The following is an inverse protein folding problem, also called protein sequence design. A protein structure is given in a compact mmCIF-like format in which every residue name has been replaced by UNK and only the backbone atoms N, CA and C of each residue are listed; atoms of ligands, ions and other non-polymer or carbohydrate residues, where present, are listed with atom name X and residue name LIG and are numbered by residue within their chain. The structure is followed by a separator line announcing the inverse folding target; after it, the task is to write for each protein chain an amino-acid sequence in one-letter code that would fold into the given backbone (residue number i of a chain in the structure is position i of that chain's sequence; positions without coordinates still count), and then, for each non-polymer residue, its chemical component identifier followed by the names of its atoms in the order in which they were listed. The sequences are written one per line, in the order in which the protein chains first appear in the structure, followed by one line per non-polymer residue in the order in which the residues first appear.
data_IF_714003155479
#
_entry.id   IF_714003155479
#
_cell.length_a   1.000
_cell.length_b   1.000
_cell.length_c   1.000
_cell.angle_alpha   90.00
_cell.angle_beta   90.00
_cell.angle_gamma   90.00
#
_symmetry.space_group_name_H-M   'P 1'
#
loop_
_entity.id
_entity.type
_entity.pdbx_description
1 polymer ?
#
# COMPACT_ATOMS: atom_id res chain seq x y z
N UNK A 1 9.29 -20.92 4.49
CA UNK A 1 8.22 -20.68 2.93
C UNK A 1 7.54 -19.30 3.34
N UNK A 2 7.00 -18.23 2.64
CA UNK A 2 6.33 -17.28 3.23
C UNK A 2 6.23 -16.28 1.53
N UNK A 3 5.08 -16.65 1.38
CA UNK A 3 5.22 -15.12 0.03
C UNK A 3 5.73 -13.91 0.04
N UNK A 4 6.57 -13.73 -0.67
CA UNK A 4 7.20 -12.20 -0.86
C UNK A 4 6.40 -12.01 -2.30
N UNK A 5 6.38 -10.80 -3.12
CA UNK A 5 5.98 -10.67 -4.16
C UNK A 5 6.86 -11.43 -5.34
N UNK A 6 8.15 -11.15 -4.90
CA UNK A 6 8.96 -11.99 -5.39
C UNK A 6 8.75 -13.33 -6.01
N UNK A 7 8.24 -14.29 -5.08
CA UNK A 7 7.80 -15.67 -5.51
C UNK A 7 6.53 -15.21 -6.16
N UNK A 8 5.44 -14.83 -6.07
CA UNK A 8 4.83 -14.31 -6.64
C UNK A 8 4.54 -14.06 -7.93
N UNK A 9 5.88 -13.14 -8.55
CA UNK A 9 6.14 -13.21 -9.69
C UNK A 9 6.89 -14.31 -10.51
N UNK A 10 7.90 -14.75 -9.75
CA UNK A 10 8.12 -15.99 -10.38
C UNK A 10 7.17 -17.41 -10.53
N UNK A 11 6.36 -17.84 -9.46
CA UNK A 11 5.76 -18.18 -9.34
C UNK A 11 4.09 -18.79 -10.02
N UNK A 12 3.92 -17.42 -11.01
CA UNK A 12 2.35 -16.93 -11.32
C UNK A 12 1.86 -17.77 -11.44
N UNK A 13 1.91 -18.87 -12.74
CA UNK A 13 1.16 -20.18 -12.62
C UNK A 13 0.52 -21.02 -11.30
N UNK A 14 1.48 -20.98 -10.16
CA UNK A 14 0.71 -21.40 -9.33
C UNK A 14 -0.29 -20.82 -8.77
N UNK A 15 -0.32 -19.18 -8.53
CA UNK A 15 -1.24 -18.13 -7.66
C UNK A 15 -2.13 -18.05 -8.11
N UNK A 16 -2.38 -18.78 -9.69
CA UNK A 16 -3.60 -18.46 -10.58
C UNK A 16 -4.54 -19.86 -10.52
N UNK A 17 -3.91 -21.16 -9.72
CA UNK A 17 -4.74 -22.29 -9.56
C UNK A 17 -5.71 -21.94 -8.40
N UNK A 18 -6.72 -22.71 -9.13
CA UNK A 18 -7.94 -22.60 -7.78
C UNK A 18 -8.36 -23.96 -8.12
N UNK A 19 -8.80 -23.73 -7.13
CA UNK A 19 -9.80 -25.23 -6.02
C UNK A 19 -11.10 -24.77 -6.11
N UNK A 20 -11.87 -25.40 -6.68
CA UNK A 20 -13.47 -25.23 -6.65
C UNK A 20 -13.73 -26.40 -5.91
N UNK A 21 -15.11 -25.78 -4.98
CA UNK A 21 -15.31 -27.00 -3.96
C UNK A 21 -17.22 -26.61 -4.61
N UNK A 22 -18.00 -27.69 -4.86
CA UNK A 22 -19.06 -27.64 -5.29
C UNK A 22 -20.06 -28.20 -4.63
N UNK A 23 -21.44 -27.97 -4.57
CA UNK A 23 -22.67 -27.91 -3.28
C UNK A 23 -22.98 -29.67 -3.64
N UNK A 24 -22.75 -29.99 -4.82
CA UNK A 24 -22.78 -31.62 -5.11
C UNK A 24 -21.14 -32.42 -4.37
N UNK A 25 -21.06 -31.26 -3.81
CA UNK A 25 -19.65 -32.44 -2.66
C UNK A 25 -18.55 -33.35 -3.86
N UNK A 26 -18.52 -32.59 -5.01
CA UNK A 26 -17.46 -32.75 -6.32
C UNK A 26 -16.50 -32.16 -6.13
N UNK A 27 -14.99 -31.99 -6.43
CA UNK A 27 -13.98 -31.28 -6.01
C UNK A 27 -13.29 -31.08 -7.24
N UNK A 28 -12.63 -30.23 -7.41
CA UNK A 28 -11.71 -29.93 -9.11
C UNK A 28 -10.16 -29.20 -8.36
N UNK A 29 -9.53 -29.58 -9.01
CA UNK A 29 -7.67 -28.81 -8.99
C UNK A 29 -8.54 -28.10 -10.58
N UNK A 30 -8.65 -26.66 -11.01
CA UNK A 30 -8.03 -26.03 -11.89
C UNK A 30 -6.74 -25.38 -12.35
N UNK A 31 -5.92 -26.06 -12.73
CA UNK A 31 -4.27 -25.19 -13.06
C UNK A 31 -4.10 -24.72 -14.61
N UNK A 32 -5.31 -24.14 -14.86
CA UNK A 32 -4.65 -23.93 -16.30
C UNK A 32 -4.30 -24.39 -17.22
N UNK A 33 -3.44 -24.01 -18.49
CA UNK A 33 -2.81 -24.49 -19.14
C UNK A 33 -1.32 -24.70 -18.52
N UNK A 34 -0.47 -24.13 -17.04
CA UNK A 34 0.53 -24.41 -16.72
C UNK A 34 0.39 -23.96 -15.02
N UNK A 35 1.04 -25.13 -14.36
CA UNK A 35 1.08 -24.96 -13.02
C UNK A 35 2.56 -24.85 -12.07
N UNK A 36 3.23 -24.53 -11.21
CA UNK A 36 5.13 -24.55 -10.52
C UNK A 36 5.04 -26.12 -10.29
N UNK A 37 6.18 -26.41 -11.24
CA UNK A 37 7.09 -27.41 -11.09
C UNK A 37 8.17 -27.77 -10.57
N UNK A 38 8.26 -28.30 -9.30
CA UNK A 38 9.17 -28.72 -8.96
C UNK A 38 10.51 -29.77 -9.23
N UNK A 39 12.23 -29.58 -9.33
CA UNK A 39 12.52 -30.56 -10.39
C UNK A 39 12.62 -31.55 -9.39
N UNK A 40 12.93 -31.56 -8.06
CA UNK A 40 13.18 -32.69 -7.36
C UNK A 40 12.15 -33.34 -7.45
N UNK A 41 10.75 -33.45 -7.45
CA UNK A 41 9.71 -33.95 -6.82
C UNK A 41 8.95 -34.34 -8.74
N UNK A 42 9.16 -33.65 -9.86
CA UNK A 42 8.36 -34.08 -11.17
C UNK A 42 9.16 -34.42 -11.96
N UNK A 43 10.25 -34.40 -11.79
CA UNK A 43 11.66 -35.11 -12.83
C UNK A 43 11.52 -34.24 -13.91
N UNK A 44 11.38 -32.79 -13.28
CA UNK A 44 11.89 -31.85 -14.60
C UNK A 44 13.30 -31.48 -14.42
N UNK A 45 14.31 -30.56 -15.35
CA UNK A 45 15.23 -30.54 -15.66
C UNK A 45 15.31 -29.25 -14.65
N UNK A 46 14.54 -28.50 -14.43
CA UNK A 46 14.61 -27.12 -13.94
C UNK A 46 13.08 -26.54 -13.03
N UNK A 47 13.29 -25.71 -12.19
CA UNK A 47 11.90 -25.78 -10.96
C UNK A 47 11.13 -24.37 -11.97
N UNK A 48 10.59 -24.37 -12.39
CA UNK A 48 9.41 -23.36 -13.73
C UNK A 48 8.12 -23.67 -13.40
N UNK A 49 7.45 -22.39 -13.96
CA UNK A 49 5.74 -23.05 -15.06
C UNK A 49 5.84 -24.01 -16.50
N UNK A 50 5.02 -25.22 -16.17
CA UNK A 50 4.91 -25.91 -16.90
C UNK A 50 3.29 -26.86 -16.80
N UNK A 51 2.99 -27.69 -17.94
CA UNK A 51 1.94 -28.01 -17.84
C UNK A 51 1.68 -29.35 -17.21
N UNK A 52 0.88 -29.11 -16.07
CA UNK A 52 0.65 -30.14 -14.75
C UNK A 52 0.46 -31.65 -14.87
N UNK A 53 1.62 -32.24 -14.33
CA UNK A 53 1.76 -34.04 -14.40
C UNK A 53 1.15 -34.53 -13.57
N UNK A 54 0.73 -35.86 -14.69
CA UNK A 54 -0.50 -36.72 -13.37
C UNK A 54 0.52 -37.49 -12.27
N UNK A 55 0.03 -37.98 -10.97
CA UNK A 55 -1.62 -37.48 -11.23
C UNK A 55 -2.39 -36.12 -10.29
N UNK A 56 -1.44 -34.95 -10.47
CA UNK A 56 -1.72 -33.75 -10.21
C UNK A 56 -2.07 -32.76 -11.04
N UNK A 57 -2.78 -33.74 -12.05
CA UNK A 57 -2.80 -32.70 -13.61
C UNK A 57 -4.47 -32.49 -13.41
N UNK A 58 -5.06 -32.19 -12.50
CA UNK A 58 -6.40 -31.65 -12.28
C UNK A 58 -7.79 -32.50 -13.07
N UNK A 59 -7.35 -33.82 -13.20
CA UNK A 59 -7.98 -34.89 -13.93
C UNK A 59 -8.76 -35.41 -13.14
N UNK A 60 -8.38 -35.62 -12.09
CA UNK A 60 -8.75 -36.41 -10.59
C UNK A 60 -10.13 -36.27 -10.78
N UNK A 61 -11.28 -37.37 -10.53
CA UNK A 61 -12.13 -37.56 -10.29
C UNK A 61 -12.39 -37.00 -8.86
N UNK A 62 -12.92 -36.10 -8.30
CA UNK A 62 -12.35 -35.97 -6.32
C UNK A 62 -13.91 -35.45 -5.68
N UNK A 63 -13.75 -36.19 -4.17
CA UNK A 63 -14.83 -35.35 -3.68
C UNK A 63 -14.21 -34.41 -2.38
N UNK A 64 -15.09 -33.79 -1.79
CA UNK A 64 -14.68 -33.00 -0.53
C UNK A 64 -15.83 -33.47 0.71
N UNK A 65 -15.59 -33.53 1.64
CA UNK A 65 -16.20 -33.44 2.78
C UNK A 65 -15.74 -32.11 4.10
N UNK A 66 -16.59 -31.93 4.86
CA UNK A 66 -16.54 -30.72 6.09
C UNK A 66 -16.71 -31.51 7.39
N UNK A 67 -15.80 -31.31 8.02
CA UNK A 67 -16.40 -31.84 9.01
C UNK A 67 -16.35 -30.67 10.19
N UNK A 68 -17.39 -30.31 11.21
CA UNK A 68 -18.13 -29.04 11.19
C UNK A 68 -17.36 -29.15 13.17
N UNK A 69 -17.61 -30.17 13.71
CA UNK A 69 -17.19 -30.52 14.72
C UNK A 69 -15.74 -30.69 15.55
N UNK A 70 -14.59 -30.80 14.21
CA UNK A 70 -13.46 -31.10 14.49
C UNK A 70 -12.84 -30.40 13.50
N UNK A 71 -13.33 -29.18 12.70
CA UNK A 71 -13.14 -28.41 11.23
C UNK A 71 -11.66 -28.46 10.45
N UNK A 72 -12.76 -30.03 10.39
CA UNK A 72 -11.38 -30.69 9.56
C UNK A 72 -11.97 -30.38 7.71
N UNK A 73 -11.48 -30.62 6.62
CA UNK A 73 -11.72 -30.52 5.23
C UNK A 73 -11.01 -31.88 4.36
N UNK A 74 -11.72 -32.78 3.91
CA UNK A 74 -11.00 -34.42 3.43
C UNK A 74 -11.70 -34.04 1.87
N UNK A 75 -10.62 -34.30 1.31
CA UNK A 75 -10.11 -34.39 0.03
C UNK A 75 -10.40 -35.88 -0.52
N UNK A 76 -10.90 -36.11 -1.32
CA UNK A 76 -10.77 -37.86 -1.45
C UNK A 76 -10.73 -38.33 -3.28
N UNK A 77 -9.68 -38.43 -3.55
CA UNK A 77 -9.53 -38.62 -5.36
C UNK A 77 -7.74 -38.46 -5.26
N UNK A 78 -7.40 -39.51 -6.06
CA UNK A 78 -6.61 -39.81 -6.11
C UNK A 78 -5.22 -38.41 -6.76
N UNK A 79 -4.75 -37.46 -6.55
CA UNK A 79 -4.27 -36.56 -7.19
C UNK A 79 -4.87 -35.38 -6.95
N UNK A 80 -5.82 -35.20 -6.38
CA UNK A 80 -6.58 -33.94 -5.49
C UNK A 80 -5.78 -33.17 -4.71
N UNK A 81 -5.90 -32.32 -4.70
CA UNK A 81 -5.28 -31.46 -3.59
C UNK A 81 -5.12 -29.85 -3.17
N UNK A 82 -4.88 -29.55 -2.06
CA UNK A 82 -5.15 -27.69 -1.92
C UNK A 82 -3.40 -27.44 -1.57
N UNK A 83 -2.99 -26.16 -2.21
CA UNK A 83 -2.15 -25.55 -2.23
C UNK A 83 -0.91 -26.64 -2.83
N UNK A 84 0.07 -27.31 -2.56
CA UNK A 84 1.32 -27.67 -2.78
C UNK A 84 0.88 -29.43 -3.05
N UNK A 85 1.01 -29.64 -4.41
CA UNK A 85 0.47 -31.10 -4.78
C UNK A 85 1.50 -32.32 -4.10
N UNK A 86 2.69 -31.99 -3.75
CA UNK A 86 3.58 -32.97 -2.63
C UNK A 86 3.49 -33.26 -1.03
N UNK A 87 2.47 -32.17 -0.94
CA UNK A 87 2.26 -32.17 0.49
C UNK A 87 1.28 -33.00 1.07
N UNK A 88 1.17 -34.07 1.81
CA UNK A 88 0.31 -35.10 2.03
C UNK A 88 0.37 -35.28 3.61
N UNK A 89 -0.38 -35.75 4.00
CA UNK A 89 -0.74 -35.95 5.36
C UNK A 89 0.43 -37.01 6.29
N UNK A 90 1.04 -36.12 7.23
CA UNK A 90 2.51 -37.16 7.97
C UNK A 90 3.76 -36.91 6.91
N UNK A 91 3.63 -36.51 5.34
CA UNK A 91 5.07 -36.88 4.73
C UNK A 91 4.96 -35.48 3.60
N UNK A 92 6.11 -35.23 3.34
CA UNK A 92 6.19 -34.65 1.80
C UNK A 92 6.50 -35.64 0.72
N UNK A 93 5.71 -35.55 -0.50
CA UNK A 93 6.01 -36.78 -1.36
C UNK A 93 7.39 -36.64 -2.20
N UNK A 94 7.94 -37.73 -2.12
CA UNK A 94 9.49 -37.46 -2.93
C UNK A 94 9.10 -38.50 -4.69
N UNK A 95 8.29 -38.72 -5.04
CA UNK A 95 7.84 -39.29 -6.02
C UNK A 95 6.22 -39.56 -6.08
N UNK A 96 5.36 -38.86 -7.71
CA UNK A 96 4.00 -38.60 -7.87
C UNK A 96 3.73 -39.90 -7.60
N UNK A 97 4.11 -40.77 -7.77
CA UNK A 97 3.70 -42.32 -7.67
C UNK A 97 3.24 -42.81 -6.21
N UNK A 98 3.13 -41.88 -5.24
CA UNK A 98 2.92 -42.24 -3.84
C UNK A 98 1.94 -40.91 -3.70
N UNK A 99 1.20 -40.35 -4.69
CA UNK A 99 -0.03 -39.65 -4.02
C UNK A 99 -0.98 -40.67 -3.40
N UNK A 100 -1.58 -39.91 -3.04
CA UNK A 100 -2.60 -40.56 -1.49
C UNK A 100 -4.23 -40.32 -2.12
N UNK A 101 -4.74 -40.88 -1.61
CA UNK A 101 -6.19 -41.75 -2.57
C UNK A 101 -7.17 -40.43 -1.49
N UNK A 102 -6.96 -39.54 -0.41
CA UNK A 102 -7.59 -38.48 0.17
C UNK A 102 -6.31 -37.98 1.09
N UNK A 103 -6.99 -36.94 1.06
CA UNK A 103 -6.15 -36.24 2.17
C UNK A 103 -7.01 -34.91 3.25
N UNK A 104 -6.67 -34.70 4.15
CA UNK A 104 -6.96 -34.37 5.31
C UNK A 104 -6.29 -32.93 6.26
N UNK A 105 -7.12 -31.72 5.93
CA UNK A 105 -6.46 -30.69 6.06
C UNK A 105 -7.82 -30.48 7.36
N UNK A 106 -6.81 -30.11 8.39
CA UNK A 106 -7.45 -29.04 9.53
C UNK A 106 -7.17 -27.76 10.02
N UNK A 107 -8.23 -27.36 10.77
CA UNK A 107 -8.11 -25.95 10.99
C UNK A 107 -8.93 -25.25 10.05
N UNK A 108 -9.55 -25.52 9.55
CA UNK A 108 -10.34 -25.33 8.39
C UNK A 108 -11.11 -23.64 8.82
N UNK A 109 -10.79 -22.71 8.95
CA UNK A 109 -11.21 -20.96 9.59
C UNK A 109 -12.00 -19.84 7.45
N UNK A 110 -12.81 -20.13 7.87
CA UNK A 110 -14.00 -19.01 7.25
C UNK A 110 -13.36 -17.71 7.13
N UNK A 111 -12.87 -16.64 6.92
CA UNK A 111 -13.60 -15.51 7.30
C UNK A 111 -14.42 -14.90 7.47
N UNK A 112 -15.07 -13.79 8.27
CA UNK A 112 -15.85 -13.16 8.70
C UNK A 112 -17.02 -12.78 7.10
N UNK A 113 -16.18 -12.24 6.33
CA UNK A 113 -16.43 -11.44 5.45
C UNK A 113 -16.99 -12.49 3.97
N UNK A 114 -16.25 -14.20 4.26
CA UNK A 114 -16.05 -15.22 3.67
C UNK A 114 -15.43 -15.12 2.20
N UNK A 115 -14.33 -14.50 2.40
CA UNK A 115 -13.45 -14.32 1.15
C UNK A 115 -11.99 -14.72 1.43
N UNK A 116 -11.89 -15.47 2.98
CA UNK A 116 -10.30 -16.30 3.00
C UNK A 116 -10.77 -17.34 3.49
N UNK A 117 -10.24 -18.65 3.15
CA UNK A 117 -10.02 -20.01 4.06
C UNK A 117 -9.11 -19.83 4.01
N UNK A 118 -8.64 -20.27 5.62
CA UNK A 118 -7.43 -20.76 5.90
C UNK A 118 -7.34 -22.51 6.81
N UNK A 119 -6.39 -23.18 6.04
CA UNK A 119 -6.28 -24.60 6.10
C UNK A 119 -5.25 -24.73 6.43
N UNK A 120 -4.91 -25.76 7.02
CA UNK A 120 -3.54 -26.85 7.88
C UNK A 120 -3.39 -28.18 7.16
N UNK A 121 -2.29 -28.51 6.84
CA UNK A 121 -2.17 -29.90 7.04
C UNK A 121 -0.48 -30.21 7.54
N UNK A 122 -0.92 -30.94 8.20
CA UNK A 122 0.42 -31.93 9.48
C UNK A 122 0.87 -32.81 8.45
N UNK A 123 2.24 -32.26 8.58
CA UNK A 123 3.52 -33.22 8.02
C UNK A 123 4.68 -33.43 9.91
N UNK A 124 4.80 -34.48 10.00
CA UNK A 124 5.65 -35.22 10.83
C UNK A 124 5.33 -34.25 12.25
N UNK A 125 6.43 -33.34 12.85
CA UNK A 125 6.42 -32.33 13.81
C UNK A 125 5.90 -30.90 13.44
N UNK A 126 5.89 -31.15 12.08
CA UNK A 126 5.27 -29.34 11.36
C UNK A 126 4.22 -29.53 11.10
N UNK A 127 3.86 -28.28 9.70
CA UNK A 127 2.18 -28.11 9.47
C UNK A 127 2.48 -27.37 8.19
N UNK A 128 2.14 -27.35 6.84
CA UNK A 128 1.75 -26.39 5.91
C UNK A 128 0.65 -25.69 6.14
N UNK A 129 0.49 -24.49 6.47
CA UNK A 129 -0.65 -23.75 6.47
C UNK A 129 -0.96 -23.11 4.53
N UNK A 130 -2.01 -22.92 4.36
CA UNK A 130 -2.43 -22.64 3.01
C UNK A 130 -3.67 -21.54 3.54
N UNK A 131 -3.72 -20.46 2.74
CA UNK A 131 -5.00 -19.18 3.24
C UNK A 131 -5.02 -18.92 1.78
N UNK A 132 -6.35 -19.15 1.18
CA UNK A 132 -6.52 -19.10 -0.11
C UNK A 132 -7.68 -17.62 0.12
N UNK A 133 -7.77 -16.96 -1.20
CA UNK A 133 -8.71 -16.26 -1.39
C UNK A 133 -9.98 -16.27 -2.44
N UNK A 134 -11.37 -16.01 -2.29
CA UNK A 134 -12.04 -16.33 -2.99
C UNK A 134 -12.07 -15.03 -3.96
N UNK A 135 -12.32 -16.41 -5.54
CA UNK A 135 -12.45 -16.13 -6.61
C UNK A 135 -12.74 -14.34 -6.95
N UNK A 136 -12.38 -13.13 -7.77
CA UNK A 136 -13.28 -12.15 -7.26
C UNK A 136 -13.73 -11.21 -5.97
N UNK A 137 -12.73 -12.14 -5.22
CA UNK A 137 -13.09 -10.88 -3.90
C UNK A 137 -11.50 -9.83 -3.96
N UNK A 138 -11.64 -8.64 -3.30
CA UNK A 138 -10.09 -7.95 -3.51
C UNK A 138 -9.02 -8.33 -3.03
N UNK A 139 -9.12 -9.55 -2.38
CA UNK A 139 -7.84 -9.86 -1.35
C UNK A 139 -7.21 -11.09 -2.23
N UNK A 140 -7.85 -11.40 -3.63
CA UNK A 140 -7.52 -12.28 -4.61
C UNK A 140 -6.56 -11.75 -5.59
N UNK A 141 -5.28 -11.55 -5.32
CA UNK A 141 -4.64 -10.86 -5.85
C UNK A 141 -3.83 -11.64 -7.15
N UNK A 142 -4.89 -12.31 -8.35
CA UNK A 142 -4.49 -12.97 -9.43
C UNK A 142 -3.24 -12.21 -10.38
N UNK A 143 -1.51 -13.42 -10.43
CA UNK A 143 -1.07 -12.67 -11.66
C UNK A 143 -1.18 -12.02 -12.72
N UNK A 144 -2.55 -12.34 -13.06
CA UNK A 144 -3.79 -11.64 -13.99
C UNK A 144 -4.07 -10.28 -13.69
N UNK A 145 -4.89 -10.01 -12.48
CA UNK A 145 -5.70 -9.15 -12.34
C UNK A 145 -4.64 -7.66 -12.53
N UNK A 146 -6.09 -6.64 -13.00
CA UNK A 146 -5.51 -5.40 -13.42
C UNK A 146 -6.62 -4.52 -13.15
N UNK A 147 -6.42 -4.31 -11.62
CA UNK A 147 -7.74 -3.72 -10.75
C UNK A 147 -7.99 -2.41 -11.39
N UNK A 148 -7.25 -1.77 -11.83
CA UNK A 148 -7.93 -0.20 -12.11
C UNK A 148 -7.73 0.11 -13.62
N UNK A 149 -7.66 -0.95 -14.46
CA UNK A 149 -7.56 -1.03 -15.71
C UNK A 149 -6.67 -0.04 -17.16
N UNK A 150 -5.16 -0.09 -16.07
CA UNK A 150 -4.44 0.79 -16.88
C UNK A 150 -3.63 0.19 -17.92
N UNK A 151 -3.68 -1.21 -17.72
CA UNK A 151 -2.65 -2.25 -18.68
C UNK A 151 -1.60 -2.76 -18.17
N UNK A 152 -0.90 -2.11 -16.31
CA UNK A 152 -0.39 -3.02 -15.55
C UNK A 152 -0.66 -3.68 -15.08
N UNK A 153 -0.40 -4.52 -14.47
CA UNK A 153 -1.21 -5.85 -14.31
C UNK A 153 -0.56 -4.97 -12.50
N UNK A 154 -1.87 -5.81 -11.44
CA UNK A 154 -1.46 -5.89 -9.85
C UNK A 154 -0.30 -5.59 -9.57
N UNK A 155 0.25 -6.76 -9.86
CA UNK A 155 1.36 -7.62 -9.32
C UNK A 155 2.78 -6.47 -9.98
N UNK A 156 2.89 -6.36 -10.82
CA UNK A 156 3.70 -5.20 -11.68
C UNK A 156 3.59 -3.59 -11.61
N UNK A 157 2.43 -3.40 -10.82
CA UNK A 157 1.84 -2.11 -10.77
C UNK A 157 1.90 -1.60 -9.12
N UNK A 158 2.83 -0.54 -9.00
CA UNK A 158 3.24 0.30 -8.04
C UNK A 158 1.71 0.71 -7.18
N UNK A 159 1.25 1.16 -8.01
CA UNK A 159 -0.72 1.72 -7.64
C UNK A 159 -1.76 1.33 -7.62
N UNK A 160 -1.61 -0.44 -7.57
CA UNK A 160 -2.60 -1.10 -8.48
C UNK A 160 -4.45 -0.94 -8.35
N UNK A 161 -4.59 0.14 -7.59
CA UNK A 161 -6.14 0.51 -7.38
C UNK A 161 -6.48 1.93 -7.80
N UNK A 162 -5.16 2.70 -8.37
CA UNK A 162 -5.49 4.10 -9.30
C UNK A 162 -4.59 4.16 -10.59
N UNK A 163 -5.46 3.78 -11.59
CA UNK A 163 -4.99 4.03 -12.52
C UNK A 163 -4.03 4.72 -13.24
N UNK A 164 -2.65 4.73 -13.81
CA UNK A 164 -1.69 5.66 -13.50
C UNK A 164 -0.71 5.26 -15.41
N UNK A 165 -0.40 6.20 -15.95
CA UNK A 165 0.41 6.19 -17.46
C UNK A 165 1.69 6.10 -17.31
N UNK A 166 2.35 5.99 -16.18
CA UNK A 166 3.70 5.59 -15.74
C UNK A 166 4.14 4.00 -15.93
N UNK A 167 4.86 3.12 -16.08
CA UNK A 167 5.46 1.94 -16.87
C UNK A 167 5.56 1.25 -15.24
N UNK A 168 5.21 1.72 -14.31
CA UNK A 168 4.91 1.15 -13.04
C UNK A 168 3.71 1.04 -12.94
N UNK A 169 2.78 1.67 -13.55
CA UNK A 169 1.22 1.63 -13.32
C UNK A 169 0.86 3.31 -12.26
N UNK A 170 1.55 3.53 -11.80
CA UNK A 170 1.44 4.98 -11.20
C UNK A 170 0.85 6.02 -11.84
N UNK A 171 0.07 7.23 -11.70
CA UNK A 171 -0.03 8.39 -12.13
C UNK A 171 1.38 9.13 -12.34
N UNK A 172 1.27 9.70 -13.73
CA UNK A 172 2.35 10.48 -13.78
C UNK A 172 2.34 11.97 -12.77
N UNK A 173 3.34 12.48 -11.84
CA UNK A 173 3.12 13.53 -11.10
C UNK A 173 3.95 14.58 -11.87
N UNK A 174 3.32 15.50 -12.17
CA UNK A 174 3.83 15.95 -12.98
C UNK A 174 4.34 17.44 -11.68
N UNK A 175 5.94 17.12 -11.82
CA UNK A 175 6.84 17.64 -11.13
C UNK A 175 7.24 19.18 -11.48
N UNK A 176 7.34 19.71 -10.43
CA UNK A 176 8.23 21.82 -10.85
C UNK A 176 9.13 21.69 -11.72
N UNK A 177 9.71 22.14 -12.78
CA UNK A 177 10.38 22.21 -13.32
C UNK A 177 11.69 22.89 -12.78
N UNK A 178 11.28 24.05 -12.05
CA UNK A 178 12.00 24.74 -11.53
C UNK A 178 11.92 24.94 -10.15
N UNK A 179 12.89 25.35 -8.82
CA UNK A 179 12.52 25.69 -7.88
C UNK A 179 11.61 26.96 -7.78
N UNK A 180 11.05 26.97 -6.23
CA UNK A 180 10.12 28.54 -6.20
C UNK A 180 11.14 29.58 -6.33
N UNK A 181 11.04 30.86 -6.27
CA UNK A 181 11.94 32.21 -6.11
C UNK A 181 12.44 31.93 -4.74
N UNK A 182 14.23 32.12 -4.84
CA UNK A 182 14.51 32.23 -3.34
C UNK A 182 13.71 33.27 -2.27
N UNK A 183 13.53 33.32 -0.65
CA UNK A 183 12.94 34.22 0.37
C UNK A 183 13.49 35.45 0.09
N UNK A 184 12.77 36.67 -0.12
CA UNK A 184 13.68 37.90 0.07
C UNK A 184 13.82 38.54 1.41
N UNK A 185 13.29 38.18 2.60
CA UNK A 185 12.86 38.32 3.60
C UNK A 185 14.79 38.15 4.54
N UNK A 186 15.25 38.70 5.32
CA UNK A 186 16.36 38.73 6.09
C UNK A 186 16.31 37.43 7.26
N UNK A 187 17.18 36.71 7.41
CA UNK A 187 16.67 35.65 8.57
C UNK A 187 16.80 36.06 9.67
N UNK A 188 17.44 37.04 10.33
CA UNK A 188 16.98 37.92 11.68
C UNK A 188 14.93 38.18 11.42
N UNK A 189 14.23 37.96 10.67
CA UNK A 189 13.13 38.55 10.65
C UNK A 189 11.97 37.19 10.13
N UNK A 190 12.71 36.32 10.09
CA UNK A 190 11.46 35.14 9.91
C UNK A 190 12.52 33.84 11.25
N UNK A 191 11.60 32.94 11.26
CA UNK A 191 11.65 31.71 12.04
C UNK A 191 11.12 30.50 11.24
N UNK A 192 12.52 29.46 10.51
CA UNK A 192 12.22 28.75 9.22
C UNK A 192 11.96 27.35 10.40
N UNK A 193 10.81 27.15 9.14
CA UNK A 193 10.27 25.20 9.27
C UNK A 193 11.18 24.64 8.64
N UNK A 194 11.19 25.05 7.23
CA UNK A 194 11.51 24.55 6.07
C UNK A 194 12.22 25.54 5.15
N UNK A 195 13.30 25.50 4.26
CA UNK A 195 13.84 26.37 3.17
C UNK A 195 15.69 26.33 3.13
N UNK A 196 15.90 26.13 2.18
CA UNK A 196 17.27 26.25 1.94
C UNK A 196 18.54 27.08 2.27
N UNK A 197 17.54 28.14 2.49
CA UNK A 197 17.81 29.97 2.22
C UNK A 197 17.57 30.32 3.76
N UNK A 198 17.50 29.39 4.91
CA UNK A 198 17.33 29.85 6.00
C UNK A 198 17.62 28.56 7.24
N UNK A 199 17.60 29.01 8.58
CA UNK A 199 18.60 28.14 9.50
C UNK A 199 17.51 26.92 9.76
N UNK A 200 17.83 25.52 9.76
CA UNK A 200 16.95 24.78 9.70
C UNK A 200 16.40 24.34 11.32
N UNK A 201 15.10 24.35 11.88
CA UNK A 201 14.71 23.84 13.24
C UNK A 201 15.36 22.95 13.85
N UNK A 202 15.93 22.62 14.94
CA UNK A 202 16.58 21.63 15.91
C UNK A 202 16.39 20.14 15.68
N UNK A 203 14.77 20.04 15.64
CA UNK A 203 14.20 18.87 14.82
C UNK A 203 13.48 19.19 13.56
N UNK A 204 13.23 18.29 12.66
CA UNK A 204 12.79 17.90 11.70
C UNK A 204 12.16 16.85 11.17
N UNK A 205 10.85 16.69 11.20
CA UNK A 205 10.21 15.21 10.31
C UNK A 205 9.62 15.42 8.91
N UNK A 206 10.02 15.77 7.96
CA UNK A 206 8.75 15.59 6.85
C UNK A 206 7.74 14.67 6.31
N UNK A 207 7.51 13.32 6.92
CA UNK A 207 6.80 12.25 7.15
C UNK A 207 7.04 11.54 8.20
N UNK A 208 6.10 12.33 9.07
CA UNK A 208 5.72 11.29 10.29
C UNK A 208 4.83 10.52 10.23
N UNK A 209 4.51 9.48 10.80
CA UNK A 209 3.87 8.36 10.77
C UNK A 209 2.43 8.37 11.18
N UNK A 210 1.78 9.11 10.61
CA UNK A 210 0.29 9.26 11.36
C UNK A 210 -0.75 8.14 10.66
N UNK A 211 -0.58 7.41 10.12
CA UNK A 211 -0.95 6.48 9.64
C UNK A 211 -1.49 6.91 8.01
N UNK A 212 -1.25 7.84 7.26
CA UNK A 212 -1.40 7.91 6.13
C UNK A 212 -0.97 7.35 5.12
N UNK A 213 -1.77 7.64 3.73
CA UNK A 213 -1.46 6.40 2.60
C UNK A 213 -0.41 7.44 1.62
N UNK A 214 -0.37 8.69 1.57
CA UNK A 214 -0.03 9.74 1.31
C UNK A 214 1.70 9.00 0.86
N UNK A 215 2.47 9.20 -0.13
CA UNK A 215 3.94 9.16 -0.69
C UNK A 215 4.68 10.54 -0.68
N UNK A 216 5.94 10.38 0.13
CA UNK A 216 6.64 10.99 0.47
C UNK A 216 8.17 10.98 -0.68
N UNK A 217 8.74 12.35 -1.10
CA UNK A 217 9.94 12.45 -1.91
C UNK A 217 10.62 13.78 -1.78
N UNK A 218 12.45 13.87 -2.02
CA UNK A 218 12.42 15.22 -1.96
C UNK A 218 12.95 15.41 -3.66
N UNK A 219 12.97 16.46 -3.73
CA UNK A 219 13.67 16.62 -4.98
C UNK A 219 14.66 17.87 -4.97
N UNK A 220 15.49 17.50 -5.67
CA UNK A 220 16.67 18.85 -5.98
C UNK A 220 16.32 19.06 -7.34
N UNK A 221 16.51 20.59 -7.24
CA UNK A 221 16.41 21.46 -8.41
C UNK A 221 17.23 22.48 -8.45
N UNK A 222 18.56 22.03 -8.76
CA UNK A 222 19.50 23.00 -8.67
C UNK A 222 20.14 23.27 -7.86
N UNK A 223 20.08 22.51 -6.52
CA UNK A 223 21.07 22.57 -5.23
C UNK A 223 19.89 23.44 -3.90
N UNK A 224 18.36 23.27 -4.64
CA UNK A 224 17.20 23.81 -3.89
C UNK A 224 16.55 22.60 -3.38
N UNK A 225 16.72 22.16 -2.50
CA UNK A 225 15.41 20.79 -2.27
C UNK A 225 14.31 21.16 -2.07
N UNK A 226 13.49 20.61 -2.87
CA UNK A 226 11.76 20.66 -2.35
C UNK A 226 11.38 19.38 -1.92
N UNK A 227 10.14 19.72 -0.85
CA UNK A 227 8.89 18.51 -0.32
C UNK A 227 8.34 17.88 -1.26
N UNK A 228 8.21 16.77 -1.95
CA UNK A 228 7.13 16.25 -2.75
C UNK A 228 5.89 15.29 -1.90
N UNK A 229 4.40 15.42 -1.90
CA UNK A 229 3.71 14.68 -1.51
C UNK A 229 2.46 13.41 -2.75
N UNK A 230 2.83 12.99 -2.96
CA UNK A 230 2.14 12.24 -3.88
C UNK A 230 0.75 11.16 -3.06
N UNK A 231 -0.74 10.98 -4.23
CA UNK A 231 -1.23 10.09 -3.58
C UNK A 231 -2.02 11.18 -2.08
N UNK A 232 -2.21 12.04 -1.97
CA UNK A 232 -2.71 13.03 -0.78
C UNK A 232 -3.69 12.56 -1.22
N UNK A 233 -3.33 11.63 1.11
CA UNK A 233 -4.83 11.66 1.03
C UNK A 233 -5.14 12.50 2.42
N UNK A 234 -3.98 12.76 3.40
CA UNK A 234 -3.01 13.77 4.31
C UNK A 234 -1.99 13.53 4.35
N UNK A 235 -1.17 14.77 4.79
CA UNK A 235 0.20 14.79 5.08
C UNK A 235 0.49 15.62 6.27
N UNK A 236 1.85 15.16 6.86
CA UNK A 236 1.65 16.49 7.54
C UNK A 236 3.78 16.36 7.75
N UNK A 237 3.80 17.55 8.60
CA UNK A 237 5.39 18.06 9.26
C UNK A 237 5.30 18.29 10.35
N UNK A 238 6.56 17.84 10.98
CA UNK A 238 6.57 17.47 12.61
C UNK A 238 7.76 18.38 12.75
N UNK A 239 7.94 19.32 13.87
CA UNK A 239 9.42 19.89 14.39
C UNK A 239 9.45 20.33 15.73
N UNK A 240 10.55 20.79 15.86
CA UNK A 240 11.00 21.56 17.19
C UNK A 240 10.03 23.01 17.37
N UNK A 241 9.40 22.98 18.14
CA UNK A 241 8.25 23.73 18.47
C UNK A 241 8.77 25.17 18.36
N UNK A 242 7.97 25.94 17.52
CA UNK A 242 7.98 27.61 17.09
C UNK A 242 7.13 28.43 17.78
N UNK A 243 7.86 29.17 18.70
CA UNK A 243 7.19 30.21 19.45
C UNK A 243 6.20 31.42 18.14
N UNK A 244 5.57 31.40 18.41
CA UNK A 244 4.66 32.52 17.09
C UNK A 244 4.96 33.78 17.74
N UNK A 245 4.79 33.84 19.40
CA UNK A 245 5.21 35.76 19.76
C UNK A 245 5.76 36.73 19.11
N UNK A 246 5.07 37.63 18.52
CA UNK A 246 5.12 38.66 17.49
C UNK A 246 5.14 38.15 16.23
N UNK A 247 5.32 36.84 16.19
CA UNK A 247 4.75 36.44 14.57
C UNK A 247 3.36 37.02 14.07
N UNK A 248 3.18 37.06 12.68
CA UNK A 248 1.59 37.62 12.25
C UNK A 248 1.42 36.75 11.53
N UNK A 249 2.45 36.20 10.63
CA UNK A 249 2.20 35.66 8.97
C UNK A 249 3.07 34.17 9.02
N UNK A 250 2.53 33.11 8.34
CA UNK A 250 3.20 31.84 7.81
C UNK A 250 3.08 32.02 6.65
N UNK A 251 4.23 31.89 5.69
CA UNK A 251 4.35 31.51 4.62
C UNK A 251 4.88 30.00 4.06
N UNK A 252 4.39 29.94 2.84
CA UNK A 252 4.85 28.97 1.98
C UNK A 252 5.01 29.15 0.67
N UNK A 253 5.59 28.02 -0.19
CA UNK A 253 5.73 28.43 -1.54
C UNK A 253 4.74 26.59 -1.94
N UNK A 254 3.64 27.01 -2.89
CA UNK A 254 3.52 25.58 -2.96
C UNK A 254 3.24 25.65 -4.52
N UNK A 255 3.53 24.01 -5.14
CA UNK A 255 3.26 23.55 -6.33
C UNK A 255 2.23 22.57 -6.11
N UNK A 256 1.24 22.86 -7.75
CA UNK A 256 0.42 21.50 -7.83
C UNK A 256 0.05 21.74 -8.81
N UNK A 257 -0.24 20.69 -10.07
CA UNK A 257 -0.83 20.52 -11.03
C UNK A 257 -2.26 20.15 -11.50
N UNK A 258 -2.39 20.06 -10.26
CA UNK A 258 -3.83 18.90 -9.59
C UNK A 258 -4.82 19.72 -8.66
N UNK A 259 -4.28 20.50 -7.85
CA UNK A 259 -5.04 21.18 -6.56
C UNK A 259 -5.06 22.20 -7.11
N UNK A 260 -6.37 23.11 -7.09
CA UNK A 260 -6.66 24.43 -6.94
C UNK A 260 -6.59 25.04 -5.26
N UNK A 261 -6.85 24.20 -4.34
CA UNK A 261 -6.84 24.41 -2.71
C UNK A 261 -6.60 23.29 -2.41
N UNK A 262 -5.52 23.88 -1.63
CA UNK A 262 -4.79 23.12 -0.68
C UNK A 262 -4.87 23.44 0.95
N UNK A 263 -5.56 22.75 1.80
CA UNK A 263 -6.29 22.63 2.88
C UNK A 263 -4.18 23.15 3.97
N UNK A 264 -4.39 23.91 4.57
CA UNK A 264 -3.39 23.91 5.79
C UNK A 264 -3.98 24.64 6.77
N UNK A 265 -3.35 23.13 7.91
CA UNK A 265 -4.06 22.85 9.39
C UNK A 265 -2.70 23.30 10.22
N UNK A 266 -2.61 24.02 10.85
CA UNK A 266 -1.61 24.28 12.16
C UNK A 266 -2.38 23.37 13.07
N UNK A 267 -1.19 22.71 14.12
CA UNK A 267 -1.21 22.40 15.65
C UNK A 267 -0.22 22.44 16.17
N UNK A 268 -0.96 22.70 17.54
CA UNK A 268 0.11 22.86 19.00
C UNK A 268 -0.30 21.74 19.75
N UNK A 269 0.77 20.95 19.64
CA UNK A 269 0.38 19.49 20.48
C UNK A 269 0.81 19.80 22.21
N UNK A 270 0.97 21.29 21.98
CA UNK A 270 1.02 21.02 23.77
C UNK A 270 0.07 22.78 24.24
N UNK A 271 -0.57 22.38 23.70
CA UNK A 271 -1.77 23.13 23.61
C UNK A 271 -2.73 23.00 25.53
N UNK A 272 -2.32 24.44 25.91
CA UNK A 272 -3.71 23.80 27.41
C UNK A 272 -4.93 23.30 27.53
N UNK A 273 -5.34 21.94 27.93
CA UNK A 273 -6.22 21.03 27.50
C UNK A 273 -6.18 19.88 26.71
N UNK A 274 -5.18 19.73 26.00
CA UNK A 274 -4.74 18.91 24.87
C UNK A 274 -4.40 19.70 23.46
N UNK A 275 -3.90 18.77 22.11
CA UNK A 275 -3.93 18.96 20.99
C UNK A 275 -4.92 19.70 20.51
N UNK A 276 -4.56 21.10 19.68
CA UNK A 276 -4.89 22.08 19.44
C UNK A 276 -4.97 21.93 17.84
N UNK A 277 -6.11 22.12 16.92
CA UNK A 277 -5.73 21.82 15.44
C UNK A 277 -6.83 23.02 14.61
N UNK A 278 -6.37 23.83 13.89
CA UNK A 278 -7.54 24.31 13.38
C UNK A 278 -6.61 24.50 11.59
N UNK A 279 -7.31 24.46 10.30
CA UNK A 279 -7.07 24.75 9.14
C UNK A 279 -7.64 25.89 8.32
N UNK A 280 -7.23 26.05 7.15
CA UNK A 280 -7.59 27.40 6.21
C UNK A 280 -7.10 26.78 4.88
N UNK A 281 -7.85 27.00 3.63
CA UNK A 281 -7.37 26.69 2.73
C UNK A 281 -6.73 27.55 1.75
N UNK A 282 -5.99 27.48 1.42
CA UNK A 282 -4.57 28.02 0.33
C UNK A 282 -5.21 27.62 -0.50
N UNK A 283 -5.59 28.82 -1.51
CA UNK A 283 -5.46 28.57 -3.44
C UNK A 283 -4.49 29.03 -3.87
N UNK A 284 -4.33 27.79 -4.78
CA UNK A 284 -3.23 27.69 -5.43
C UNK A 284 -3.41 27.84 -7.38
N UNK A 285 -2.08 28.19 -7.92
CA UNK A 285 -2.32 28.18 -9.38
C UNK A 285 -1.38 26.97 -10.02
N UNK A 286 -2.63 26.42 -10.62
CA UNK A 286 -2.55 24.81 -11.35
C UNK A 286 -0.89 24.88 -12.14
N UNK A 287 0.12 24.27 -12.04
CA UNK A 287 0.94 24.22 -12.92
C UNK A 287 1.84 25.52 -12.64
N UNK A 288 1.88 25.83 -11.35
CA UNK A 288 3.04 27.10 -11.17
C UNK A 288 3.10 27.13 -9.99
N UNK A 289 4.54 27.52 -9.35
CA UNK A 289 4.58 27.82 -7.80
C UNK A 289 3.76 29.11 -7.31
N UNK A 290 2.73 28.82 -6.50
CA UNK A 290 1.92 30.08 -5.64
C UNK A 290 2.81 30.36 -4.18
N UNK A 291 2.98 31.47 -3.86
CA UNK A 291 3.52 31.49 -3.06
C UNK A 291 2.32 32.28 -1.81
N UNK A 292 2.48 31.75 -0.88
CA UNK A 292 1.06 31.53 0.24
C UNK A 292 1.35 32.40 1.43
N UNK A 293 0.97 33.35 1.51
CA UNK A 293 1.26 34.45 2.66
C UNK A 293 -0.39 34.53 3.46
N UNK A 294 -0.09 33.62 4.74
CA UNK A 294 -1.39 33.23 5.33
C UNK A 294 -1.54 34.14 6.69
N UNK A 295 -2.27 35.25 7.24
CA UNK A 295 -2.40 35.48 8.27
C UNK A 295 -2.29 34.85 9.67
N UNK A 296 -1.49 34.72 10.76
CA UNK A 296 -1.91 33.68 11.79
C UNK A 296 -2.84 34.08 12.83
N UNK A 297 -3.67 35.01 12.98
CA UNK A 297 -4.87 35.23 13.15
C UNK A 297 -6.30 34.57 12.50
N UNK A 298 -6.01 34.64 11.22
CA UNK A 298 -7.15 33.78 10.28
C UNK A 298 -7.30 32.63 10.76
N UNK A 299 -6.41 31.80 11.74
CA UNK A 299 -6.44 30.61 11.91
C UNK A 299 -7.45 30.57 13.39
N UNK A 300 -8.50 30.88 13.10
CA UNK A 300 -9.08 30.56 14.24
C UNK A 300 -8.83 29.97 15.92
N UNK A 301 -8.26 30.73 16.93
CA UNK A 301 -8.01 30.53 18.15
C UNK A 301 -6.79 29.73 18.22
N UNK A 302 -6.02 29.48 16.94
CA UNK A 302 -4.32 29.09 17.59
C UNK A 302 -3.79 29.89 18.16
N UNK A 303 -3.76 31.11 18.14
CA UNK A 303 -2.96 32.01 18.58
C UNK A 303 -3.07 32.20 20.35
N UNK A 304 -3.95 31.77 20.92
CA UNK A 304 -5.27 31.92 21.79
C UNK A 304 -4.84 30.51 22.52
N UNK A 305 -4.43 29.22 21.53
CA UNK A 305 -4.30 27.81 21.94
C UNK A 305 -2.61 27.75 22.97
N UNK A 306 -1.89 28.82 23.01
CA UNK A 306 -0.48 29.11 24.02
C UNK A 306 0.51 29.66 22.73
N UNK A 307 0.14 29.90 21.42
CA UNK A 307 1.02 30.27 20.57
C UNK A 307 2.38 29.54 19.76
N UNK A 308 2.32 28.10 20.29
CA UNK A 308 3.21 27.49 19.97
C UNK A 308 2.93 26.18 18.52
N UNK A 309 3.54 26.20 17.30
CA UNK A 309 3.66 25.70 16.07
C UNK A 309 4.24 24.43 16.11
N UNK A 310 3.96 23.57 16.58
CA UNK A 310 4.87 21.96 16.33
C UNK A 310 4.63 20.99 15.23
N UNK A 311 3.44 21.30 14.63
CA UNK A 311 3.02 20.42 13.26
C UNK A 311 1.97 21.15 12.33
N UNK A 312 2.37 20.72 11.64
CA UNK A 312 1.65 21.46 9.51
C UNK A 312 1.22 20.11 9.21
N UNK A 313 -0.38 20.08 9.06
CA UNK A 313 -0.74 19.25 8.73
C UNK A 313 -1.41 19.67 6.99
N UNK A 314 -1.30 19.28 5.86
CA UNK A 314 -1.81 19.48 4.46
C UNK A 314 -3.31 18.50 4.47
N UNK A 315 -4.05 18.82 3.64
CA UNK A 315 -5.24 18.15 3.04
C UNK A 315 -5.88 18.70 1.37
N UNK A 316 -6.85 17.70 0.98
CA UNK A 316 -7.33 18.73 -0.07
C UNK A 316 -7.87 19.33 0.84
N UNK A 317 -7.88 20.65 0.11
CA UNK A 317 -9.32 21.68 0.31
C UNK A 317 -10.85 21.66 -0.13
N UNK A 318 -11.60 22.54 -0.27
CA UNK A 318 -12.85 22.33 -0.60
C UNK A 318 -13.16 21.78 -1.91
N UNK A 319 -12.47 21.08 -3.03
CA UNK A 319 -12.15 20.48 -4.12
C UNK A 319 -12.10 18.82 -3.48
N UNK A 320 -13.17 18.69 -2.69
CA UNK A 320 -13.14 17.26 -2.04
C UNK A 320 -13.47 16.06 -3.02
N UNK A 321 -13.57 16.25 -4.24
CA UNK A 321 -13.79 15.21 -5.63
C UNK A 321 -12.59 14.14 -5.85
N UNK A 322 -11.31 14.38 -5.27
CA UNK A 322 -9.96 13.88 -5.74
C UNK A 322 -9.67 13.05 -4.35
N UNK A 323 -9.70 12.19 -3.93
CA UNK A 323 -8.62 11.64 -2.88
C UNK A 323 -8.04 10.50 -3.79
N UNK A 324 -6.01 10.32 -3.04
CA UNK A 324 -5.49 9.38 -3.77
C UNK A 324 -4.93 9.75 -5.22
N UNK A 325 -5.45 10.21 -5.86
CA UNK A 325 -4.43 10.61 -7.22
C UNK A 325 -3.52 12.38 -7.40
N UNK A 326 -4.04 13.35 -6.34
CA UNK A 326 -3.61 14.43 -6.20
C UNK A 326 -2.05 14.30 -5.55
N UNK A 327 -1.04 15.45 -5.76
CA UNK A 327 -0.25 15.56 -5.55
C UNK A 327 0.15 17.75 -5.66
N UNK A 328 1.41 17.74 -4.40
CA UNK A 328 1.45 18.78 -4.65
C UNK A 328 3.19 18.99 -3.90
N UNK A 329 3.78 20.18 -4.28
CA UNK A 329 5.63 20.00 -3.95
C UNK A 329 5.55 21.19 -2.77
N UNK A 330 5.97 21.44 -1.70
CA UNK A 330 6.34 22.51 -0.68
C UNK A 330 8.11 23.32 -0.60
N UNK A 331 7.92 24.08 -0.32
CA UNK A 331 9.53 25.08 0.21
C UNK A 331 8.63 26.26 1.03
N UNK A 332 9.73 26.53 1.33
CA UNK A 332 10.25 28.29 2.01
C UNK A 332 9.45 28.01 2.75
N UNK A 333 9.09 26.82 3.91
CA UNK A 333 7.85 27.30 5.12
C UNK A 333 9.00 28.16 5.91
N UNK A 334 8.14 29.25 6.17
CA UNK A 334 8.26 30.14 7.59
C UNK A 334 7.54 30.89 8.16
N UNK A 335 7.63 31.37 9.84
CA UNK A 335 6.91 32.38 10.22
C UNK A 335 7.55 34.02 9.84
N UNK A 336 6.62 34.95 10.42
CA UNK A 336 7.42 35.83 10.46
C UNK A 336 6.66 37.25 11.09
#
# INVERSE_FOLDING_TARGET
WSNSLSYIKTRACFFDDIYEFKDDMSFHNILGDETWQEAAWESVAEEGCGAALAPFDGTATATWSHNTEDGTITIDGMGAFLGISRVANGVELTDPAQAKESLTYSGAVISDDKNQLTVHIQMGAGFWQFKFARVGSAGAQLPTTDVDGDGVLDIDDDCPNVAGEAANGCPVVATPDTAPAAPTKAQSEVTSIYSDSYTAPESWDPYPNWGQSTQYSEIDLDGNKILGYSQLNYQGNAFSGVDLTGKTMIHMDIYSADISALKVVLINTQADGGTFETGLDASLENGAWTSVDISLSDFAGFVESGGNLDQIKYEVGTDATATGDKSFFIDNIYVY
#
